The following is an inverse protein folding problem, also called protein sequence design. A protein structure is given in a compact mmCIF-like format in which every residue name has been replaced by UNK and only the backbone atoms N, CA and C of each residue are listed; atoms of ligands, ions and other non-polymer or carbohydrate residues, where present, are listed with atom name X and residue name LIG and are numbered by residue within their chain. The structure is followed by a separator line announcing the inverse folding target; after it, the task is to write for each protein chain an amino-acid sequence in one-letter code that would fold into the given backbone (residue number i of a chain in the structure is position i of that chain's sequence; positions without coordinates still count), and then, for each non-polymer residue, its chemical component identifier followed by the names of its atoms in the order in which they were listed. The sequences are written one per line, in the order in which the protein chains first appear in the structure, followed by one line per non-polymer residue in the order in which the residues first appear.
data_IF_746925530278
#
_entry.id   IF_746925530278
#
_cell.length_a   1.000
_cell.length_b   1.000
_cell.length_c   1.000
_cell.angle_alpha   90.00
_cell.angle_beta   90.00
_cell.angle_gamma   90.00
#
_symmetry.space_group_name_H-M   'P 1'
#
loop_
_entity.id
_entity.type
_entity.pdbx_description
1 polymer ?
#
# COMPACT_ATOMS: atom_id res chain seq x y z
N UNK A 1 -26.53 -6.81 -3.78
CA UNK A 1 -25.05 -6.57 -3.73
C UNK A 1 -25.97 -5.23 -3.43
N UNK A 2 -25.10 -5.00 -2.00
CA UNK A 2 -25.07 -3.46 -1.02
C UNK A 2 -23.59 -3.63 -1.36
N UNK A 3 -23.35 -1.95 -2.63
CA UNK A 3 -22.37 -1.27 -2.51
C UNK A 3 -21.25 -0.78 -1.49
N UNK A 4 -20.56 -1.61 -0.69
CA UNK A 4 -19.61 -0.53 -0.31
C UNK A 4 -18.65 -0.19 -0.71
N UNK A 5 -18.49 1.41 -0.17
CA UNK A 5 -17.44 2.09 -0.65
C UNK A 5 -16.50 2.55 0.40
N UNK A 6 -15.49 2.65 -0.35
CA UNK A 6 -14.19 2.97 0.25
C UNK A 6 -14.42 4.75 0.11
N UNK A 7 -14.02 5.31 1.19
CA UNK A 7 -13.27 6.66 0.92
C UNK A 7 -11.72 6.98 1.19
N UNK A 8 -11.25 7.32 -0.25
CA UNK A 8 -10.00 7.78 -0.56
C UNK A 8 -9.56 9.18 -0.57
N UNK A 9 -8.10 9.14 -0.18
CA UNK A 9 -7.69 10.80 0.25
C UNK A 9 -7.79 11.47 -1.37
N UNK A 10 -7.74 12.62 -2.15
CA UNK A 10 -7.60 13.25 -3.31
C UNK A 10 -6.63 13.16 -3.35
N UNK A 11 -5.36 13.44 -2.58
CA UNK A 11 -3.79 13.31 -2.77
C UNK A 11 -3.57 12.00 -3.77
N UNK A 12 -4.13 10.72 -3.36
CA UNK A 12 -3.83 9.34 -3.59
C UNK A 12 -4.21 9.48 -5.20
N UNK A 13 -5.08 9.77 -5.70
CA UNK A 13 -5.51 10.06 -7.36
C UNK A 13 -5.02 11.20 -7.58
N UNK A 14 -4.60 12.16 -7.44
CA UNK A 14 -4.65 13.41 -7.97
C UNK A 14 -2.62 13.72 -7.88
N UNK A 15 -1.88 13.08 -6.63
CA UNK A 15 -0.71 13.03 -6.77
C UNK A 15 0.05 11.78 -6.70
N UNK A 16 -0.49 10.75 -5.86
CA UNK A 16 -0.06 10.03 -5.55
C UNK A 16 0.78 8.77 -6.63
N UNK A 17 -0.36 9.12 -7.14
CA UNK A 17 -0.85 7.89 -8.72
C UNK A 17 -0.10 8.22 -9.69
N UNK A 18 0.30 9.74 -9.82
CA UNK A 18 1.38 10.37 -10.69
C UNK A 18 2.78 10.50 -10.29
N UNK A 19 3.60 10.43 -8.96
CA UNK A 19 4.50 10.25 -8.74
C UNK A 19 4.94 8.60 -8.65
N UNK A 20 4.26 7.54 -8.63
CA UNK A 20 4.30 6.09 -8.27
C UNK A 20 4.49 5.77 -9.39
N UNK A 21 3.14 6.14 -10.42
CA UNK A 21 3.18 4.99 -12.09
C UNK A 21 3.94 5.99 -12.95
N UNK A 22 4.17 7.81 -12.78
CA UNK A 22 4.82 8.44 -13.97
C UNK A 22 6.28 8.60 -13.65
N UNK A 23 6.14 9.01 -12.83
CA UNK A 23 7.78 9.73 -12.15
C UNK A 23 8.48 8.13 -11.50
N UNK A 24 8.48 7.32 -10.96
CA UNK A 24 8.51 6.05 -10.36
C UNK A 24 8.82 5.25 -11.70
N UNK A 25 7.73 5.50 -12.16
CA UNK A 25 7.36 4.22 -12.86
C UNK A 25 7.40 2.90 -12.74
N UNK A 26 6.50 3.18 -10.99
CA UNK A 26 6.68 2.01 -10.64
C UNK A 26 4.71 1.29 -10.24
N UNK A 27 3.88 1.14 -11.24
CA UNK A 27 2.87 0.80 -11.30
C UNK A 27 2.16 -0.29 -10.69
N UNK A 28 3.01 -1.26 -9.98
CA UNK A 28 3.23 -1.89 -8.90
C UNK A 28 2.86 -1.14 -7.21
N UNK A 29 3.86 -0.17 -6.99
CA UNK A 29 3.91 0.01 -6.47
C UNK A 29 2.37 0.76 -5.77
N UNK A 30 1.85 1.36 -6.30
CA UNK A 30 0.46 2.04 -6.39
C UNK A 30 -0.65 0.89 -6.04
N UNK A 31 -1.00 0.07 -6.90
CA UNK A 31 -1.65 -1.39 -6.78
C UNK A 31 -1.72 -1.62 -5.44
N UNK A 32 -0.12 -2.14 -5.11
CA UNK A 32 -0.10 -2.77 -3.55
C UNK A 32 -0.09 -1.47 -2.48
N UNK A 33 -0.49 -0.37 -2.54
CA UNK A 33 -0.13 0.39 -2.10
C UNK A 33 -2.27 0.65 -2.06
N UNK A 34 -2.58 0.74 -2.40
CA UNK A 34 -4.31 0.32 -2.50
C UNK A 34 -4.68 -1.05 -1.68
N UNK A 35 -4.05 -1.74 -2.15
CA UNK A 35 -4.90 -3.16 -1.66
C UNK A 35 -4.33 -3.24 0.05
N UNK A 36 -3.28 -2.97 0.32
CA UNK A 36 -2.64 -2.33 2.02
C UNK A 36 -3.92 -1.29 2.34
N UNK A 37 -4.38 -0.24 2.01
CA UNK A 37 -5.60 0.33 2.41
C UNK A 37 -6.73 0.07 2.55
N UNK A 38 -7.16 -0.56 1.53
CA UNK A 38 -8.26 -1.50 1.73
C UNK A 38 -8.31 -2.46 2.50
N UNK A 39 -7.24 -3.21 2.52
CA UNK A 39 -7.27 -4.19 3.86
C UNK A 39 -6.82 -3.89 5.14
N UNK A 40 -6.36 -2.43 5.49
CA UNK A 40 -6.49 -1.98 6.80
C UNK A 40 -7.57 -1.04 7.41
N UNK A 41 -8.31 -0.63 6.16
CA UNK A 41 -9.90 -0.11 6.15
C UNK A 41 -10.93 -1.40 6.60
N UNK A 42 -10.35 -2.77 6.17
CA UNK A 42 -11.13 -4.04 6.57
C UNK A 42 -10.57 -4.57 7.75
N UNK A 43 -9.65 -3.47 8.81
CA UNK A 43 -9.26 -4.49 9.91
C UNK A 43 -8.26 -5.47 9.44
N UNK A 44 -7.58 -5.59 8.64
CA UNK A 44 -6.60 -6.67 8.43
C UNK A 44 -5.49 -5.46 8.37
N UNK A 45 -4.71 -6.18 9.05
CA UNK A 45 -3.14 -5.30 9.40
C UNK A 45 -2.21 -6.68 8.19
N UNK A 46 -2.30 -7.80 8.92
CA UNK A 46 -1.37 -8.27 8.58
C UNK A 46 -1.27 -9.55 7.50
N UNK A 47 -0.93 -9.88 6.62
CA UNK A 47 -0.87 -10.16 5.37
C UNK A 47 1.02 -11.04 4.79
N UNK A 48 0.94 -12.21 4.09
CA UNK A 48 2.22 -12.18 3.34
C UNK A 48 2.75 -11.96 2.04
N UNK A 49 3.80 -11.64 1.74
CA UNK A 49 3.99 -11.19 0.50
C UNK A 49 2.88 -11.89 -0.76
N UNK A 50 2.99 -13.32 -0.47
CA UNK A 50 1.80 -14.24 -1.58
C UNK A 50 0.44 -13.61 -1.71
N UNK A 51 -0.05 -13.33 -0.54
CA UNK A 51 -1.31 -13.15 -0.15
C UNK A 51 -1.37 -11.30 -0.85
N UNK A 52 -0.51 -10.87 -0.77
CA UNK A 52 -0.53 -9.20 -1.46
C UNK A 52 -0.41 -9.53 -3.17
N UNK A 53 0.00 -10.49 -3.19
CA UNK A 53 0.05 -11.01 -4.59
C UNK A 53 -0.71 -11.28 -5.46
N UNK A 54 -1.47 -11.98 -4.68
CA UNK A 54 -3.04 -12.67 -4.76
C UNK A 54 -3.90 -12.12 -5.11
N UNK A 55 -3.99 -10.74 -4.44
CA UNK A 55 -5.03 -9.41 -4.33
C UNK A 55 -5.19 -8.49 -5.46
N UNK A 56 -3.35 -8.52 -5.67
CA UNK A 56 -3.27 -7.50 -6.85
C UNK A 56 -2.64 -8.07 -8.38
N UNK A 57 -3.08 -9.39 -7.94
CA UNK A 57 -2.72 -9.95 -9.62
C UNK A 57 -1.15 -10.11 -9.97
N UNK A 58 -0.40 -9.41 -8.87
CA UNK A 58 1.24 -9.56 -9.28
C UNK A 58 2.02 -10.50 -9.08
N UNK A 59 3.21 -10.27 -9.50
CA UNK A 59 3.73 -11.74 -8.90
C UNK A 59 4.65 -11.60 -7.75
N UNK A 60 5.18 -12.76 -6.65
CA UNK A 60 5.04 -12.23 -5.17
C UNK A 60 7.15 -11.36 -5.46
N UNK A 61 7.61 -11.90 -6.35
CA UNK A 61 8.37 -10.34 -6.73
C UNK A 61 8.14 -9.08 -7.30
N UNK A 62 7.12 -8.70 -7.65
CA UNK A 62 6.79 -7.78 -8.45
C UNK A 62 6.25 -6.95 -7.36
N UNK A 63 5.52 -7.72 -6.22
CA UNK A 63 5.11 -7.43 -5.03
C UNK A 63 6.05 -6.56 -4.03
N UNK A 64 7.01 -8.03 -3.18
CA UNK A 64 8.30 -7.38 -2.71
C UNK A 64 8.95 -6.27 -3.27
N UNK A 65 9.39 -5.96 -4.87
CA UNK A 65 10.03 -4.61 -5.32
C UNK A 65 9.19 -3.57 -4.68
N UNK A 66 7.58 -3.82 -4.99
CA UNK A 66 6.36 -2.53 -4.56
C UNK A 66 6.97 -1.90 -3.16
N UNK A 67 6.22 -2.99 -2.42
CA UNK A 67 6.96 -3.12 -0.70
C UNK A 67 8.52 -2.18 -0.41
N UNK A 68 9.05 -2.46 -0.90
CA UNK A 68 10.71 -1.70 -0.68
C UNK A 68 10.16 -0.13 -1.33
N UNK A 69 9.78 -0.37 -2.45
CA UNK A 69 9.63 0.97 -2.70
C UNK A 69 8.58 1.86 -2.02
N UNK A 70 7.16 1.47 -1.72
CA UNK A 70 6.50 2.33 -0.77
C UNK A 70 7.23 2.62 0.55
N UNK A 71 8.09 1.18 1.90
CA UNK A 71 9.02 1.85 2.53
C UNK A 71 9.75 2.73 2.00
N UNK A 72 10.19 3.15 1.38
CA UNK A 72 11.62 3.93 0.76
C UNK A 72 10.75 5.24 0.94
N UNK A 73 9.78 5.18 0.38
CA UNK A 73 8.75 6.65 0.31
C UNK A 73 8.10 6.84 1.31
N UNK A 74 8.04 6.48 2.39
CA UNK A 74 7.79 6.39 3.61
C UNK A 74 6.01 6.05 3.81
N UNK A 75 5.29 5.38 2.71
CA UNK A 75 4.15 5.64 2.71
C UNK A 75 3.61 4.36 3.32
N UNK A 76 4.27 3.53 3.91
CA UNK A 76 3.67 2.49 4.60
C UNK A 76 4.84 2.33 5.84
N UNK A 77 4.56 1.68 6.83
CA UNK A 77 5.32 0.84 7.61
C UNK A 77 5.04 -0.85 7.62
N UNK A 78 6.01 -1.05 8.10
CA UNK A 78 6.02 -2.65 7.69
C UNK A 78 6.88 -3.33 9.04
N UNK A 79 6.33 -4.17 9.97
CA UNK A 79 6.93 -4.97 11.25
C UNK A 79 6.62 -6.46 10.88
N UNK A 80 7.54 -6.92 11.48
CA UNK A 80 7.32 -8.49 11.46
C UNK A 80 7.83 -9.10 12.95
N UNK A 81 6.84 -9.97 13.54
CA UNK A 81 7.38 -10.57 15.02
C UNK A 81 8.37 -11.49 14.76
N UNK A 82 8.20 -11.89 13.71
CA UNK A 82 9.70 -13.50 13.78
C UNK A 82 9.80 -13.69 12.04
N UNK A 83 10.62 -14.18 11.92
CA UNK A 83 10.92 -14.84 10.65
C UNK A 83 10.09 -15.21 9.83
N UNK A 84 9.14 -16.45 10.12
CA UNK A 84 7.78 -16.69 9.89
C UNK A 84 6.53 -16.19 9.90
N UNK A 85 6.67 -15.55 10.55
CA UNK A 85 5.17 -14.45 10.80
C UNK A 85 5.14 -13.44 9.73
N UNK A 86 3.89 -13.80 9.07
CA UNK A 86 3.23 -12.74 8.32
C UNK A 86 3.65 -10.97 8.85
N UNK A 87 4.26 -10.66 7.44
CA UNK A 87 4.43 -9.52 7.40
C UNK A 87 3.07 -8.12 8.25
N UNK A 88 3.05 -7.65 9.54
CA UNK A 88 2.21 -5.73 9.51
C UNK A 88 2.11 -4.93 8.28
N UNK A 89 1.17 -4.64 8.03
CA UNK A 89 1.22 -3.65 7.04
C UNK A 89 0.40 -2.41 7.86
N UNK A 90 1.20 -1.08 8.17
CA UNK A 90 0.17 -0.34 8.21
C UNK A 90 0.40 0.83 6.82
N UNK A 91 -0.82 1.54 6.14
CA UNK A 91 -0.52 2.52 5.23
C UNK A 91 -0.45 3.77 6.03
N UNK A 92 0.85 4.60 5.56
CA UNK A 92 0.82 5.61 5.95
C UNK A 92 0.25 7.08 5.05
N UNK A 93 0.21 8.10 5.82
CA UNK A 93 -0.68 9.72 4.77
C UNK A 93 0.05 10.69 5.21
N UNK A 94 1.39 10.64 4.90
CA UNK A 94 2.72 11.27 5.47
C UNK A 94 2.31 12.80 4.78
N UNK A 95 1.32 12.96 3.37
CA UNK A 95 0.87 14.65 3.38
C UNK A 95 -0.44 15.09 4.28
N UNK A 96 -0.74 13.91 5.01
CA UNK A 96 -1.80 14.57 5.92
C UNK A 96 -1.03 15.78 6.99
N UNK A 97 0.14 14.94 7.30
CA UNK A 97 0.92 15.80 8.50
C UNK A 97 1.52 17.66 7.84
N UNK A 98 1.80 17.35 6.50
CA UNK A 98 2.26 18.30 5.51
C UNK A 98 1.13 19.25 5.99
N UNK A 99 0.16 19.02 5.79
CA UNK A 99 -0.85 20.13 5.55
C UNK A 99 -1.39 20.61 6.90
N UNK A 100 -0.74 20.71 8.12
CA UNK A 100 -1.09 21.90 9.37
C UNK A 100 0.22 22.39 9.36
N UNK A 101 -1.22 24.12 9.23
CA UNK A 101 -0.01 25.61 8.70
C UNK A 101 0.85 25.73 10.21
#
# INVERSE_FOLDING_TARGET
MDAQSYRLDRYVLDTLMADLVGHDHQPSAFLAYLAIVAAHADGRASFSHAELAERTGQSRRTVQNAVETLKRRGLISVSRQGPTEPATYVPLTPWRRQREP
#
